data_IF_058599439541
#
_entry.id   IF_058599439541
#
_cell.length_a   1.000
_cell.length_b   1.000
_cell.length_c   1.000
_cell.angle_alpha   90.00
_cell.angle_beta   90.00
_cell.angle_gamma   90.00
#
_symmetry.space_group_name_H-M   'P 1'
#
loop_
_entity.id
_entity.type
_entity.pdbx_description
1 polymer ?
#
# COMPACT_ATOMS: atom_id res chain seq x y z
N UNK A 1 -7.64 -46.77 -0.51
CA UNK A 1 -8.52 -46.96 0.33
C UNK A 1 -9.16 -45.88 0.89
N UNK A 2 -10.19 -44.94 0.63
CA UNK A 2 -10.77 -44.05 0.69
C UNK A 2 -11.26 -43.68 2.53
N UNK A 3 -11.34 -43.09 2.83
CA UNK A 3 -11.76 -42.13 3.97
C UNK A 3 -11.83 -40.69 3.67
N UNK A 4 -13.18 -40.36 3.91
CA UNK A 4 -13.87 -39.26 2.97
C UNK A 4 -14.00 -37.83 4.14
N UNK A 5 -13.80 -36.64 3.98
CA UNK A 5 -14.78 -35.61 4.50
C UNK A 5 -14.51 -35.35 6.07
N UNK A 6 -14.50 -33.77 6.29
CA UNK A 6 -15.81 -33.15 6.86
C UNK A 6 -15.26 -31.68 6.42
N UNK A 7 -16.26 -30.92 6.28
CA UNK A 7 -16.66 -29.37 5.79
C UNK A 7 -16.90 -28.28 6.18
N UNK A 8 -16.31 -27.14 5.96
CA UNK A 8 -16.43 -25.83 6.71
C UNK A 8 -16.82 -24.82 5.81
N UNK A 9 -18.29 -24.69 4.91
CA UNK A 9 -18.73 -23.86 4.49
C UNK A 9 -18.80 -22.39 5.23
N UNK A 10 -18.55 -21.74 5.12
CA UNK A 10 -18.76 -20.10 5.57
C UNK A 10 -19.18 -19.24 4.42
N UNK A 11 -20.60 -18.67 4.71
CA UNK A 11 -21.30 -17.84 3.47
C UNK A 11 -20.12 -16.53 3.94
N UNK A 12 -20.21 -15.70 2.85
CA UNK A 12 -19.69 -14.68 2.59
C UNK A 12 -21.58 -14.22 1.33
N UNK A 13 -21.85 -13.45 1.83
CA UNK A 13 -23.40 -12.79 1.05
C UNK A 13 -22.93 -11.30 0.22
N UNK A 14 -22.65 -12.18 -1.04
CA UNK A 14 -22.69 -10.92 -1.69
C UNK A 14 -23.82 -10.00 -2.00
N UNK A 15 -23.90 -8.67 -1.86
CA UNK A 15 -25.40 -7.84 -2.59
C UNK A 15 -24.80 -7.66 -3.99
N UNK A 16 -25.65 -8.08 -4.90
CA UNK A 16 -25.63 -7.36 -6.42
C UNK A 16 -26.64 -6.86 -6.59
N UNK A 17 -26.60 -5.26 -6.27
CA UNK A 17 -27.36 -4.60 -6.74
C UNK A 17 -27.20 -4.23 -8.53
N UNK A 18 -27.32 -5.39 -9.19
CA UNK A 18 -27.34 -5.23 -10.85
C UNK A 18 -28.70 -4.32 -11.18
N UNK A 19 -28.36 -3.03 -11.86
CA UNK A 19 -29.01 -2.59 -12.49
C UNK A 19 -30.32 -3.08 -13.30
N UNK A 20 -32.01 -2.57 -13.50
CA UNK A 20 -32.58 -2.70 -14.84
C UNK A 20 -31.82 -2.39 -15.99
N UNK A 21 -31.37 -3.47 -17.03
CA UNK A 21 -31.44 -2.94 -18.55
C UNK A 21 -32.91 -3.74 -18.74
N UNK A 22 -33.24 -2.30 -19.35
CA UNK A 22 -34.75 -2.25 -20.33
C UNK A 22 -34.35 -2.90 -21.48
N UNK A 23 -35.19 -4.03 -22.12
CA UNK A 23 -35.29 -3.90 -23.65
C UNK A 23 -36.37 -4.61 -23.62
N UNK A 24 -37.72 -3.66 -23.85
CA UNK A 24 -39.23 -4.46 -24.65
C UNK A 24 -38.96 -5.03 -26.50
N UNK A 25 -39.19 -6.30 -26.55
CA UNK A 25 -39.90 -6.59 -27.83
C UNK A 25 -41.47 -6.87 -27.90
N UNK A 26 -42.07 -6.27 -28.94
CA UNK A 26 -42.95 -6.43 -29.18
C UNK A 26 -43.70 -7.65 -29.63
N UNK A 27 -45.43 -7.55 -29.30
CA UNK A 27 -46.28 -8.57 -29.88
C UNK A 27 -47.57 -8.70 -29.15
N UNK A 28 -48.54 -8.07 -29.77
CA UNK A 28 -49.62 -8.20 -29.95
C UNK A 28 -50.42 -8.20 -28.43
N UNK A 29 -51.76 -7.36 -27.85
CA UNK A 29 -53.13 -8.09 -27.91
C UNK A 29 -54.01 -6.49 -27.96
N UNK A 30 -55.07 -6.27 -28.87
CA UNK A 30 -56.06 -5.22 -28.52
C UNK A 30 -57.33 -5.70 -28.00
N UNK A 31 -58.05 -4.42 -27.90
CA UNK A 31 -58.52 -3.34 -27.46
C UNK A 31 -59.74 -2.72 -26.54
N UNK A 32 -59.61 -1.91 -25.52
CA UNK A 32 -60.74 -1.06 -25.18
C UNK A 32 -60.40 0.02 -24.73
N UNK A 33 -61.87 1.11 -24.99
CA UNK A 33 -61.82 2.01 -25.45
C UNK A 33 -61.59 3.07 -23.87
N UNK A 34 -61.60 4.32 -24.03
CA UNK A 34 -62.11 5.31 -22.95
C UNK A 34 -61.36 6.44 -22.63
N UNK A 35 -61.52 7.78 -23.30
CA UNK A 35 -61.17 9.08 -23.09
C UNK A 35 -59.78 10.17 -22.97
N UNK A 36 -59.70 10.81 -23.89
CA UNK A 36 -59.04 11.92 -23.56
C UNK A 36 -59.47 12.62 -22.72
N UNK A 37 -59.25 13.99 -21.88
CA UNK A 37 -58.12 14.69 -22.66
C UNK A 37 -57.20 15.05 -21.65
N UNK A 38 -55.94 15.77 -21.79
CA UNK A 38 -55.37 16.91 -22.65
C UNK A 38 -53.96 16.81 -22.93
N UNK A 39 -53.48 17.77 -23.90
CA UNK A 39 -52.18 18.29 -24.15
C UNK A 39 -51.58 19.27 -23.30
N UNK A 40 -50.27 18.80 -22.88
CA UNK A 40 -49.20 19.91 -22.46
C UNK A 40 -47.82 20.08 -23.03
N UNK A 41 -48.09 20.33 -24.03
CA UNK A 41 -46.59 21.25 -24.86
C UNK A 41 -46.23 22.48 -24.09
N UNK A 42 -44.84 21.77 -23.18
CA UNK A 42 -43.63 22.78 -23.32
C UNK A 42 -42.67 22.16 -23.41
N UNK A 43 -41.62 22.22 -24.60
CA UNK A 43 -40.16 23.14 -24.90
C UNK A 43 -39.91 23.76 -24.01
N UNK A 44 -38.52 23.12 -24.01
CA UNK A 44 -37.71 24.04 -24.08
C UNK A 44 -36.86 24.94 -22.40
N UNK A 45 -36.31 24.21 -21.51
CA UNK A 45 -35.43 24.99 -20.80
C UNK A 45 -34.01 24.19 -20.36
N UNK A 46 -33.17 24.58 -21.80
CA UNK A 46 -32.10 24.63 -21.69
C UNK A 46 -31.41 26.44 -21.39
N UNK A 47 -30.82 26.27 -19.93
CA UNK A 47 -30.24 27.40 -19.63
C UNK A 47 -30.84 28.45 -18.26
N UNK A 48 -29.94 27.98 -17.29
CA UNK A 48 -30.39 28.63 -15.71
C UNK A 48 -28.90 28.08 -14.68
N UNK A 49 -28.10 28.05 -15.59
CA UNK A 49 -27.42 28.29 -13.81
C UNK A 49 -27.88 28.99 -12.67
N UNK A 50 -28.58 27.85 -11.83
CA UNK A 50 -28.56 28.87 -11.11
C UNK A 50 -27.81 29.28 -9.92
N UNK A 51 -28.19 30.39 -9.49
CA UNK A 51 -27.08 31.31 -8.47
C UNK A 51 -27.31 30.15 -6.78
N UNK A 52 -26.94 29.71 -6.78
CA UNK A 52 -26.78 28.69 -5.85
C UNK A 52 -25.92 29.46 -5.30
N UNK A 53 -26.21 29.97 -3.56
CA UNK A 53 -25.17 30.07 -2.50
C UNK A 53 -24.02 29.46 -2.50
N UNK A 54 -22.82 29.62 -2.68
CA UNK A 54 -21.50 28.69 -1.82
C UNK A 54 -22.03 27.90 -0.55
N UNK A 55 -21.38 26.67 -0.84
CA UNK A 55 -21.82 25.95 0.04
C UNK A 55 -20.42 25.33 0.96
N UNK A 56 -20.43 24.75 2.01
CA UNK A 56 -19.56 24.49 3.16
C UNK A 56 -18.39 23.30 2.02
N UNK A 57 -17.13 23.39 1.66
CA UNK A 57 -16.64 21.84 1.12
C UNK A 57 -16.57 21.25 2.14
N UNK A 58 -16.67 19.89 1.50
CA UNK A 58 -16.59 18.20 1.98
C UNK A 58 -15.74 17.61 0.95
N UNK A 59 -15.27 16.30 1.02
CA UNK A 59 -14.06 15.71 0.29
C UNK A 59 -14.96 15.29 -1.05
N UNK A 60 -16.58 14.70 -0.72
CA UNK A 60 -17.46 14.05 -1.90
C UNK A 60 -17.64 15.38 -2.53
N UNK A 61 -18.06 16.74 -2.34
CA UNK A 61 -18.89 17.77 -2.97
C UNK A 61 -17.19 18.05 -3.45
N UNK A 62 -16.40 18.15 -3.16
CA UNK A 62 -15.20 18.54 -3.60
C UNK A 62 -14.45 17.74 -4.95
N UNK A 63 -14.40 16.49 -4.48
CA UNK A 63 -14.44 15.56 -5.51
C UNK A 63 -15.25 15.46 -6.85
N UNK A 64 -16.70 16.08 -6.40
CA UNK A 64 -17.61 15.76 -7.84
C UNK A 64 -17.12 17.30 -8.42
N UNK A 65 -17.09 18.21 -7.77
CA UNK A 65 -16.76 19.61 -8.62
C UNK A 65 -15.90 19.37 -9.26
N UNK A 66 -14.48 18.61 -9.00
CA UNK A 66 -13.37 18.54 -9.73
C UNK A 66 -13.61 17.63 -10.68
N UNK A 67 -14.28 16.92 -11.11
CA UNK A 67 -14.84 15.67 -11.79
C UNK A 67 -15.88 16.42 -13.05
N UNK A 68 -16.68 17.07 -12.46
CA UNK A 68 -17.64 17.85 -13.17
C UNK A 68 -16.66 19.08 -13.99
N UNK A 69 -15.93 19.87 -13.41
CA UNK A 69 -14.90 20.46 -14.42
C UNK A 69 -13.58 20.26 -14.90
N UNK A 70 -13.94 18.91 -14.88
CA UNK A 70 -12.71 18.27 -15.12
C UNK A 70 -11.64 18.67 -14.79
N UNK A 71 -11.25 19.36 -13.85
CA UNK A 71 -9.64 19.61 -13.40
C UNK A 71 -8.70 18.02 -13.23
N UNK A 72 -7.77 17.86 -12.96
CA UNK A 72 -6.65 17.38 -12.68
C UNK A 72 -6.53 16.82 -11.03
N UNK A 73 -6.75 16.11 -10.46
CA UNK A 73 -6.91 16.20 -9.02
C UNK A 73 -5.89 15.42 -8.71
N UNK A 74 -4.81 16.10 -7.51
CA UNK A 74 -4.10 15.58 -6.91
C UNK A 74 -3.93 15.12 -5.54
N UNK A 75 -5.63 14.60 -5.28
CA UNK A 75 -6.62 14.05 -3.68
C UNK A 75 -6.77 15.07 -3.47
N UNK A 76 -7.62 14.55 -2.52
CA UNK A 76 -8.20 15.57 -1.02
C UNK A 76 -7.76 14.86 0.44
N UNK A 77 -7.69 15.62 1.31
CA UNK A 77 -7.41 15.40 2.56
C UNK A 77 -7.66 16.14 3.77
N UNK A 78 -8.09 15.72 4.65
CA UNK A 78 -8.38 16.71 5.73
C UNK A 78 -7.33 16.47 6.73
N UNK A 79 -7.19 17.94 6.99
CA UNK A 79 -6.20 18.26 7.90
C UNK A 79 -6.60 19.41 8.84
N UNK A 80 -7.01 19.29 10.47
CA UNK A 80 -7.06 20.67 11.33
C UNK A 80 -8.57 20.86 10.74
N UNK A 81 -9.35 19.59 10.42
CA UNK A 81 -11.00 19.69 10.15
C UNK A 81 -11.25 21.24 8.98
N UNK A 82 -9.98 21.33 7.83
CA UNK A 82 -10.49 21.50 6.65
C UNK A 82 -10.34 21.11 5.76
N UNK A 83 -11.05 21.20 4.89
CA UNK A 83 -10.67 20.38 3.34
C UNK A 83 -9.37 20.65 2.79
N UNK A 84 -8.53 20.27 2.41
CA UNK A 84 -7.56 20.22 1.52
C UNK A 84 -7.70 19.93 0.05
N UNK A 85 -7.89 20.74 -0.88
CA UNK A 85 -7.98 19.78 -2.48
C UNK A 85 -6.59 20.63 -3.09
N UNK A 86 -5.85 19.37 -3.35
CA UNK A 86 -4.58 19.40 -4.64
C UNK A 86 -5.17 19.55 -5.71
N UNK A 87 -4.80 20.07 -6.81
CA UNK A 87 -4.99 20.46 -8.09
C UNK A 87 -4.05 21.06 -8.81
N UNK A 88 -3.99 20.09 -9.63
CA UNK A 88 -2.54 20.52 -10.78
C UNK A 88 -2.80 21.46 -11.52
N UNK A 89 -2.10 22.35 -11.59
CA UNK A 89 -2.16 23.40 -12.62
C UNK A 89 -3.39 24.75 -11.83
N UNK A 90 -3.07 24.67 -10.19
CA UNK A 90 -3.89 25.39 -9.71
C UNK A 90 -3.34 27.00 -10.13
N UNK A 91 -4.71 27.84 -11.05
CA UNK A 91 -4.63 28.99 -11.61
C UNK A 91 -5.71 29.32 -11.25
N UNK A 92 -5.81 31.29 -11.35
CA UNK A 92 -6.55 32.43 -11.07
C UNK A 92 -8.11 31.87 -11.36
N UNK A 93 -8.35 31.88 -12.12
CA UNK A 93 -9.75 30.61 -13.08
C UNK A 93 -9.97 29.46 -12.08
N UNK A 94 -9.37 29.22 -11.80
CA UNK A 94 -9.99 27.49 -11.01
C UNK A 94 -9.67 28.19 -9.74
N UNK A 95 -9.77 29.21 -9.05
CA UNK A 95 -9.52 29.37 -7.67
C UNK A 95 -11.17 30.43 -7.72
N UNK A 96 -11.34 31.08 -8.72
CA UNK A 96 -12.45 31.71 -8.83
C UNK A 96 -13.82 30.96 -8.81
N UNK A 97 -13.36 29.46 -10.05
CA UNK A 97 -14.63 28.55 -9.89
C UNK A 97 -14.87 27.89 -8.80
N UNK A 98 -13.83 27.69 -7.82
CA UNK A 98 -13.90 27.31 -6.42
C UNK A 98 -14.76 28.36 -5.77
N UNK A 99 -14.41 29.37 -5.67
CA UNK A 99 -14.92 30.29 -4.87
C UNK A 99 -16.24 30.31 -4.98
N UNK A 100 -16.68 30.30 -6.26
CA UNK A 100 -18.43 30.73 -6.70
C UNK A 100 -19.00 29.43 -6.03
N UNK A 101 -18.25 28.16 -6.09
CA UNK A 101 -19.03 26.61 -5.56
C UNK A 101 -19.16 26.80 -4.14
N UNK A 102 -18.09 27.34 -3.24
CA UNK A 102 -17.55 26.37 -2.00
C UNK A 102 -17.60 27.94 -1.17
N UNK A 103 -17.91 27.49 -0.04
CA UNK A 103 -17.98 28.68 1.01
C UNK A 103 -16.48 29.10 1.20
N UNK A 104 -15.68 30.30 1.33
CA UNK A 104 -14.44 30.67 1.77
C UNK A 104 -14.29 30.36 3.09
N UNK A 105 -13.07 29.69 3.40
CA UNK A 105 -12.54 29.06 4.63
C UNK A 105 -13.09 27.76 5.30
N UNK A 106 -13.69 27.32 4.18
CA UNK A 106 -14.07 25.86 4.45
C UNK A 106 -13.01 25.35 3.74
N UNK A 107 -12.44 25.41 2.80
CA UNK A 107 -11.44 24.75 2.03
C UNK A 107 -10.10 25.34 2.24
N UNK A 108 -8.79 24.49 1.57
CA UNK A 108 -7.55 25.48 1.04
C UNK A 108 -7.45 24.32 -0.51
N UNK A 109 -6.96 25.28 -1.35
CA UNK A 109 -6.33 24.68 -2.76
C UNK A 109 -4.68 24.71 -2.69
N UNK A 110 -4.56 23.84 -3.34
CA UNK A 110 -2.63 23.42 -3.56
C UNK A 110 -2.67 23.23 -4.92
N UNK A 111 -1.78 24.01 -4.96
CA UNK A 111 -1.05 23.48 -6.72
C UNK A 111 -0.05 22.21 -6.47
N UNK A 112 -0.12 21.28 -6.91
CA UNK A 112 1.02 20.54 -7.06
C UNK A 112 1.17 19.43 -8.73
N UNK A 113 2.04 18.98 -8.30
CA UNK A 113 2.58 18.30 -9.53
C UNK A 113 1.77 17.68 -10.21
N UNK A 114 1.70 16.36 -9.74
CA UNK A 114 1.35 14.82 -10.21
C UNK A 114 -0.59 15.04 -9.65
N UNK A 115 -1.23 14.23 -10.59
CA UNK A 115 -1.97 14.10 -10.48
C UNK A 115 -2.60 12.31 -9.60
N UNK A 116 -3.55 12.50 -8.61
CA UNK A 116 -3.91 11.13 -7.71
C UNK A 116 -3.47 9.93 -8.53
N UNK A 117 -4.35 10.02 -10.13
CA UNK A 117 -3.60 8.68 -11.00
C UNK A 117 -2.33 8.82 -11.56
N UNK A 118 -1.21 9.45 -11.53
CA UNK A 118 -0.12 9.42 -11.99
C UNK A 118 0.34 8.36 -10.82
N UNK A 119 0.10 9.24 -9.87
CA UNK A 119 0.90 8.37 -8.87
C UNK A 119 0.56 6.92 -8.06
N UNK A 120 -1.25 7.01 -8.48
CA UNK A 120 -1.42 5.61 -8.55
C UNK A 120 -1.08 4.56 -9.55
N UNK A 121 -0.71 5.10 -11.04
CA UNK A 121 -0.24 4.56 -11.65
C UNK A 121 1.49 4.42 -11.82
N UNK A 122 2.19 5.16 -11.58
CA UNK A 122 3.69 4.91 -10.98
C UNK A 122 3.67 3.64 -9.84
N UNK A 123 2.78 3.61 -8.95
CA UNK A 123 2.94 2.58 -7.88
C UNK A 123 2.58 1.48 -8.54
N UNK A 124 1.53 0.93 -9.73
CA UNK A 124 1.16 0.41 -10.39
C UNK A 124 2.16 -0.31 -10.81
N UNK A 125 3.08 0.35 -11.96
CA UNK A 125 4.38 0.55 -12.46
C UNK A 125 5.20 -0.52 -11.83
N UNK A 126 5.43 -0.16 -10.38
CA UNK A 126 6.77 -0.24 -9.40
C UNK A 126 6.26 -2.22 -9.35
N UNK A 127 5.09 -2.14 -8.64
CA UNK A 127 4.31 -3.44 -8.78
C UNK A 127 5.01 -4.58 -10.02
N UNK A 128 4.03 -4.14 -10.92
CA UNK A 128 4.48 -4.95 -11.80
C UNK A 128 6.13 -4.95 -12.49
N UNK A 129 6.60 -4.20 -12.38
CA UNK A 129 8.01 -4.21 -12.57
C UNK A 129 8.96 -5.27 -11.78
N UNK A 130 8.40 -5.64 -10.49
CA UNK A 130 9.36 -6.49 -9.21
C UNK A 130 8.55 -7.82 -9.52
N UNK A 131 7.41 -8.37 -9.95
CA UNK A 131 6.94 -9.86 -9.15
C UNK A 131 7.78 -10.62 -8.48
N UNK A 132 9.44 -10.13 -8.38
CA UNK A 132 9.88 -11.75 -7.51
C UNK A 132 10.63 -10.91 -6.46
N UNK A 133 10.25 -9.04 -6.39
CA UNK A 133 10.70 -8.85 -4.69
C UNK A 133 12.39 -8.44 -5.52
N UNK A 134 12.83 -8.10 -6.25
CA UNK A 134 14.40 -8.21 -7.03
C UNK A 134 14.77 -6.70 -6.05
N UNK A 135 13.94 -5.56 -6.63
CA UNK A 135 13.85 -4.12 -5.65
C UNK A 135 13.70 -4.37 -4.48
N UNK A 136 13.76 -5.04 -3.49
CA UNK A 136 13.87 -5.38 -2.17
C UNK A 136 13.04 -4.42 -1.43
N UNK A 137 11.71 -3.88 -2.32
CA UNK A 137 10.89 -2.84 -1.46
C UNK A 137 10.54 -3.43 -0.37
N UNK A 138 10.24 -2.84 0.59
CA UNK A 138 9.89 -3.13 2.21
C UNK A 138 8.02 -2.68 1.78
N UNK A 139 7.89 -1.31 1.59
CA UNK A 139 6.49 -0.55 1.28
C UNK A 139 6.42 0.70 0.34
N UNK A 140 5.89 0.91 -0.46
CA UNK A 140 5.17 2.19 -1.49
C UNK A 140 3.84 2.80 -0.48
N UNK A 141 3.67 4.09 -0.85
CA UNK A 141 2.65 4.70 -0.28
C UNK A 141 2.63 5.67 -1.13
N UNK A 142 1.10 6.31 -1.25
CA UNK A 142 0.52 7.60 -2.23
C UNK A 142 0.52 8.51 -0.57
N UNK A 143 1.96 9.37 -0.83
CA UNK A 143 1.62 10.59 0.00
C UNK A 143 1.02 12.07 -0.73
N UNK A 144 -0.28 11.61 -0.41
CA UNK A 144 -1.09 13.19 -0.65
C UNK A 144 -0.47 14.22 -0.42
N UNK A 145 0.04 14.28 0.79
CA UNK A 145 0.25 16.12 1.37
C UNK A 145 1.64 16.22 0.57
N UNK A 146 2.50 15.44 0.49
CA UNK A 146 3.91 15.61 -0.11
C UNK A 146 3.34 15.31 -1.76
N UNK A 147 2.42 14.66 -2.48
CA UNK A 147 2.54 14.63 -3.59
C UNK A 147 3.15 14.01 -4.68
N UNK A 148 3.78 12.88 -3.69
CA UNK A 148 4.69 11.79 -3.85
C UNK A 148 4.12 10.36 -3.53
N UNK A 149 5.05 9.35 -4.75
CA UNK A 149 5.02 8.07 -4.22
C UNK A 149 5.88 7.91 -2.88
N UNK A 150 5.84 7.69 -1.73
CA UNK A 150 6.88 7.08 -0.60
C UNK A 150 7.34 5.39 -1.26
N UNK A 151 8.54 5.55 -1.27
CA UNK A 151 9.26 4.31 -0.70
C UNK A 151 10.06 3.96 -0.01
N UNK A 152 10.31 2.84 0.71
CA UNK A 152 10.93 2.67 1.33
C UNK A 152 11.50 1.20 1.48
N UNK A 153 13.18 1.31 1.08
CA UNK A 153 13.92 0.05 1.26
C UNK A 153 14.65 -0.28 2.08
N UNK A 154 15.17 -1.37 2.50
CA UNK A 154 16.10 -1.77 3.00
C UNK A 154 17.47 -0.94 3.09
N UNK A 155 18.37 -0.89 3.87
CA UNK A 155 20.25 -0.63 3.08
C UNK A 155 20.60 -1.27 1.91
N UNK A 156 20.65 -2.82 2.23
CA UNK A 156 20.77 -3.76 1.50
C UNK A 156 20.20 -3.22 0.01
N UNK A 157 19.46 -3.41 -0.58
CA UNK A 157 18.59 -2.50 -1.46
C UNK A 157 19.16 -1.44 -2.29
N UNK A 158 19.74 -0.31 -1.43
CA UNK A 158 20.19 0.54 -1.90
C UNK A 158 20.20 1.08 -3.41
N UNK A 159 21.17 -0.09 -4.08
CA UNK A 159 21.54 -0.41 -5.20
C UNK A 159 20.12 0.06 -6.17
N UNK A 160 19.21 -0.15 -5.70
CA UNK A 160 17.98 -0.54 -6.59
C UNK A 160 16.98 0.97 -6.88
N UNK A 161 17.68 1.79 -6.00
CA UNK A 161 17.38 3.17 -6.04
C UNK A 161 17.48 3.64 -7.56
N UNK A 162 18.48 3.57 -8.45
CA UNK A 162 18.68 4.46 -9.90
C UNK A 162 17.57 3.10 -10.71
N UNK A 163 17.01 1.93 -10.24
CA UNK A 163 16.41 1.16 -11.29
C UNK A 163 14.28 1.82 -10.76
N UNK A 164 14.76 1.85 -9.90
CA UNK A 164 13.43 2.50 -8.82
C UNK A 164 13.22 4.06 -9.74
N UNK A 165 13.93 4.93 -9.31
CA UNK A 165 14.18 6.14 -10.21
C UNK A 165 13.54 6.24 -11.83
N UNK A 166 14.18 5.40 -12.74
CA UNK A 166 14.02 4.84 -14.01
C UNK A 166 12.48 4.11 -14.12
N UNK A 167 11.86 3.63 -13.56
CA UNK A 167 10.71 3.37 -13.52
C UNK A 167 9.84 4.01 -13.30
N UNK A 168 9.41 4.56 -12.33
CA UNK A 168 8.45 5.49 -11.86
C UNK A 168 8.75 7.11 -11.89
N UNK A 169 10.36 7.53 -12.30
CA UNK A 169 10.44 8.86 -12.50
C UNK A 169 11.01 9.21 -11.19
N UNK A 170 12.05 10.56 -10.94
CA UNK A 170 12.68 10.71 -10.17
C UNK A 170 11.83 11.58 -9.45
N UNK A 171 11.38 12.52 -10.13
CA UNK A 171 10.41 13.76 -9.61
C UNK A 171 9.03 13.13 -8.69
N UNK A 172 9.00 11.72 -9.45
CA UNK A 172 7.39 11.04 -8.27
C UNK A 172 8.24 10.44 -7.02
N UNK A 173 9.31 9.70 -7.42
CA UNK A 173 9.74 8.91 -5.91
C UNK A 173 10.26 9.58 -5.03
N UNK A 174 9.35 9.46 -3.83
CA UNK A 174 10.39 9.62 -2.29
C UNK A 174 10.97 8.72 -1.47
N UNK A 175 12.13 8.10 -1.41
CA UNK A 175 12.76 7.29 -1.27
C UNK A 175 13.58 7.18 0.08
N UNK A 176 13.35 6.67 0.65
CA UNK A 176 13.73 6.22 2.57
C UNK A 176 14.73 4.45 2.18
N UNK A 177 15.83 5.04 2.55
CA UNK A 177 16.86 4.17 2.63
C UNK A 177 16.83 3.96 3.86
N UNK A 178 16.27 2.61 5.03
CA UNK A 178 16.39 2.53 5.92
C UNK A 178 17.80 1.69 6.20
N UNK A 179 18.62 2.25 7.74
CA UNK A 179 19.88 1.78 7.76
C UNK A 179 19.35 0.35 8.86
N UNK A 180 19.99 -0.75 8.56
CA UNK A 180 20.13 -2.25 9.45
C UNK A 180 20.28 -1.66 10.94
N UNK A 181 20.93 -0.93 11.07
CA UNK A 181 20.91 -0.91 12.75
C UNK A 181 22.29 -1.88 13.51
N UNK A 182 22.12 -1.47 14.94
CA UNK A 182 22.64 -2.69 15.42
C UNK A 182 22.08 -3.68 15.35
N UNK A 183 22.75 -5.28 15.45
CA UNK A 183 21.76 -6.61 16.00
C UNK A 183 21.04 -6.29 17.16
N UNK A 184 19.57 -6.90 17.31
CA UNK A 184 18.93 -7.11 17.96
C UNK A 184 19.11 -7.79 18.60
N UNK A 185 19.95 -9.48 18.36
CA UNK A 185 19.81 -10.44 19.07
C UNK A 185 21.72 -10.94 18.76
N UNK A 186 22.58 -11.56 19.62
CA UNK A 186 23.44 -12.05 19.62
C UNK A 186 23.43 -13.61 20.50
N UNK A 187 23.60 -14.55 19.87
CA UNK A 187 23.21 -16.20 20.32
C UNK A 187 23.88 -16.65 19.53
N UNK A 188 24.08 -18.46 20.12
CA UNK A 188 24.63 -19.14 19.59
C UNK A 188 23.37 -19.73 18.63
N UNK A 189 23.43 -20.72 17.90
CA UNK A 189 22.77 -21.92 17.21
C UNK A 189 23.19 -23.37 18.04
N UNK A 190 21.46 -23.51 18.51
CA UNK A 190 21.28 -24.59 19.68
C UNK A 190 20.53 -25.72 18.61
N UNK A 191 19.37 -25.66 17.27
CA UNK A 191 19.05 -26.67 16.50
C UNK A 191 19.01 -25.92 14.84
N UNK A 192 18.82 -26.45 13.86
CA UNK A 192 18.87 -26.36 12.95
C UNK A 192 17.67 -27.62 12.14
N UNK A 193 16.35 -26.66 12.29
CA UNK A 193 15.50 -27.19 11.02
C UNK A 193 15.55 -26.94 9.63
N UNK A 194 16.19 -27.95 8.85
CA UNK A 194 16.45 -27.20 7.45
C UNK A 194 14.95 -27.62 6.78
N UNK A 195 13.59 -28.43 7.33
CA UNK A 195 12.48 -28.75 6.18
C UNK A 195 11.71 -27.90 6.63
N UNK A 196 11.59 -26.81 7.48
CA UNK A 196 10.95 -25.39 7.52
C UNK A 196 11.88 -24.12 7.45
N UNK A 197 13.42 -24.69 7.01
CA UNK A 197 14.06 -23.08 6.81
C UNK A 197 14.02 -22.17 8.18
N UNK A 198 14.37 -22.84 9.68
CA UNK A 198 14.68 -22.18 10.52
C UNK A 198 15.32 -22.96 11.33
N UNK A 199 16.10 -21.89 12.58
CA UNK A 199 17.14 -22.10 13.79
C UNK A 199 16.19 -22.12 14.78
N UNK A 200 17.20 -22.62 16.36
CA UNK A 200 16.73 -22.40 17.47
C UNK A 200 17.56 -21.73 17.33
N UNK A 201 17.95 -20.55 18.40
CA UNK A 201 19.01 -19.72 18.76
C UNK A 201 18.94 -19.70 20.73
N UNK A 202 20.22 -19.87 21.27
CA UNK A 202 20.19 -19.66 22.30
C UNK A 202 20.77 -17.95 22.46
N UNK A 203 20.28 -17.07 22.78
CA UNK A 203 20.48 -15.46 23.59
C UNK A 203 21.72 -15.83 24.17
N UNK A 204 22.53 -14.99 23.96
CA UNK A 204 23.80 -14.74 25.11
C UNK A 204 23.45 -14.15 26.34
N UNK A 205 23.58 -15.09 27.35
CA UNK A 205 23.02 -14.69 28.85
C UNK A 205 21.58 -15.11 29.19
N UNK A 206 21.12 -15.93 28.20
CA UNK A 206 20.13 -16.99 28.88
C UNK A 206 20.63 -18.22 29.01
N UNK A 207 19.16 -19.16 30.10
CA UNK A 207 19.97 -20.40 30.14
C UNK A 207 19.97 -21.63 29.15
N UNK A 208 18.78 -20.96 28.77
CA UNK A 208 18.05 -22.13 27.66
C UNK A 208 17.79 -21.61 26.45
N UNK A 209 17.81 -22.48 25.29
CA UNK A 209 17.41 -21.69 24.05
C UNK A 209 16.05 -21.54 23.69
N UNK A 210 15.85 -19.88 23.74
CA UNK A 210 15.05 -19.33 23.36
C UNK A 210 13.97 -18.17 22.15
N UNK A 211 14.44 -18.88 20.90
CA UNK A 211 14.05 -18.16 19.82
C UNK A 211 14.43 -19.23 18.70
N UNK A 212 12.93 -18.99 18.01
CA UNK A 212 13.00 -20.06 16.59
C UNK A 212 12.86 -18.46 15.94
N UNK A 213 13.57 -18.55 14.68
CA UNK A 213 13.50 -17.66 13.25
C UNK A 213 13.51 -18.49 12.45
N UNK A 214 12.66 -18.04 11.70
CA UNK A 214 12.51 -18.86 10.18
C UNK A 214 13.43 -17.41 8.83
N UNK A 215 13.58 -18.54 7.96
CA UNK A 215 14.03 -17.40 6.42
C UNK A 215 12.94 -17.07 5.68
N UNK A 216 12.97 -16.30 5.24
CA UNK A 216 12.24 -16.10 3.91
C UNK A 216 13.06 -15.23 2.65
N UNK A 217 12.85 -15.31 1.57
CA UNK A 217 13.19 -15.23 -0.17
C UNK A 217 14.22 -13.83 0.23
N UNK A 218 14.06 -12.83 1.35
CA UNK A 218 14.55 -11.63 1.66
C UNK A 218 15.91 -11.27 3.15
N UNK A 219 15.61 -12.85 3.39
CA UNK A 219 16.47 -13.19 4.33
C UNK A 219 17.87 -12.82 4.16
N UNK A 220 19.11 -11.80 4.81
CA UNK A 220 20.20 -12.10 4.14
C UNK A 220 20.86 -12.35 5.18
N UNK A 221 21.64 -13.48 4.55
CA UNK A 221 22.57 -14.27 5.23
C UNK A 221 24.45 -14.32 5.02
N UNK A 222 24.97 -13.60 5.73
CA UNK A 222 26.60 -13.53 5.43
C UNK A 222 27.21 -13.77 6.52
N UNK A 223 28.94 -13.70 6.17
CA UNK A 223 29.82 -14.66 7.11
C UNK A 223 30.17 -13.09 7.91
N UNK A 224 31.05 -13.55 8.63
CA UNK A 224 31.58 -12.78 9.64
C UNK A 224 32.84 -11.23 8.61
N UNK A 225 32.57 -11.34 7.68
CA UNK A 225 33.40 -10.25 6.66
C UNK A 225 32.64 -9.84 5.80
N UNK A 226 31.26 -10.66 6.21
CA UNK A 226 30.11 -10.01 5.28
C UNK A 226 29.54 -10.47 3.82
N UNK A 227 30.55 -11.67 3.24
CA UNK A 227 30.23 -12.59 2.15
C UNK A 227 29.11 -13.25 2.40
N UNK A 228 28.36 -13.39 1.72
CA UNK A 228 27.04 -14.20 1.10
C UNK A 228 27.60 -15.66 1.51
N UNK A 229 26.67 -16.02 2.39
CA UNK A 229 26.36 -17.83 2.74
C UNK A 229 25.02 -18.11 2.19
N UNK A 230 25.14 -19.39 2.52
CA UNK A 230 23.97 -20.36 2.11
C UNK A 230 23.04 -20.62 3.52
N UNK A 231 22.14 -20.88 3.54
CA UNK A 231 20.97 -21.35 5.09
C UNK A 231 22.01 -23.10 5.44
N UNK A 232 23.10 -24.07 4.22
CA UNK A 232 23.28 -24.65 4.42
C UNK A 232 25.00 -24.85 4.75
N UNK A 233 25.14 -23.59 5.26
CA UNK A 233 26.74 -23.21 5.66
C UNK A 233 26.17 -23.11 7.11
N UNK A 234 25.34 -23.06 7.81
CA UNK A 234 24.97 -22.77 8.84
C UNK A 234 25.19 -24.32 10.36
N UNK A 235 25.79 -24.06 11.34
CA UNK A 235 26.01 -25.48 11.43
C UNK A 235 25.73 -25.06 13.42
N UNK A 236 25.14 -26.01 13.89
CA UNK A 236 24.67 -25.48 15.77
C UNK A 236 26.29 -25.47 16.30
N UNK A 237 26.14 -24.74 17.23
CA UNK A 237 26.98 -24.06 18.27
C UNK A 237 27.81 -22.97 17.64
N UNK A 238 27.52 -22.54 16.30
CA UNK A 238 28.05 -21.51 15.85
C UNK A 238 26.92 -20.12 16.24
N UNK A 239 28.42 -19.07 16.61
CA UNK A 239 27.92 -17.99 17.21
C UNK A 239 27.59 -17.23 16.14
N UNK A 240 25.86 -16.56 16.51
CA UNK A 240 25.49 -15.66 15.07
C UNK A 240 24.79 -14.01 15.44
N UNK A 241 24.99 -12.70 15.33
CA UNK A 241 24.22 -11.57 15.20
C UNK A 241 23.10 -11.87 14.52
N UNK A 242 21.86 -11.21 14.68
CA UNK A 242 20.48 -11.44 14.17
C UNK A 242 19.91 -10.26 14.48
N UNK A 243 19.31 -10.05 12.63
CA UNK A 243 18.83 -8.98 12.87
C UNK A 243 16.91 -9.25 12.59
N UNK A 244 16.26 -8.71 13.20
CA UNK A 244 14.89 -9.42 12.73
C UNK A 244 13.85 -8.37 11.95
N UNK A 245 13.19 -8.63 11.50
CA UNK A 245 12.02 -7.23 11.18
C UNK A 245 11.08 -6.88 11.72
N UNK A 246 11.16 -7.00 12.97
CA UNK A 246 11.01 -6.06 14.23
C UNK A 246 9.89 -7.22 14.75
N UNK A 247 9.03 -7.93 14.00
CA UNK A 247 7.92 -9.20 14.79
C UNK A 247 8.07 -10.56 15.32
N UNK A 248 8.30 -10.35 16.71
CA UNK A 248 8.73 -11.63 17.28
C UNK A 248 7.06 -12.18 18.25
N UNK A 249 6.54 -13.07 17.51
CA UNK A 249 5.30 -13.72 18.47
C UNK A 249 5.81 -14.16 19.57
N UNK A 250 4.54 -13.66 20.52
CA UNK A 250 4.84 -13.95 22.36
C UNK A 250 4.84 -16.43 22.32
N UNK A 251 5.90 -16.27 22.04
CA UNK A 251 5.25 -17.73 22.71
C UNK A 251 6.67 -18.40 23.28
N UNK A 252 6.99 -19.73 23.69
CA UNK A 252 7.87 -20.38 24.26
C UNK A 252 8.04 -21.49 23.35
N UNK A 253 9.45 -21.73 22.20
CA UNK A 253 10.36 -20.70 22.43
C UNK A 253 9.82 -19.25 21.26
N UNK A 254 10.12 -18.02 21.91
CA UNK A 254 9.76 -17.06 20.91
C UNK A 254 10.00 -17.03 19.68
N UNK A 255 9.28 -16.83 18.38
CA UNK A 255 9.66 -16.65 17.36
C UNK A 255 9.73 -15.64 16.40
N UNK A 256 10.15 -15.50 15.84
CA UNK A 256 10.78 -14.09 14.70
C UNK A 256 10.91 -14.27 13.07
N UNK A 257 10.96 -13.92 12.18
CA UNK A 257 11.48 -13.58 10.76
C UNK A 257 13.05 -12.80 11.01
N UNK A 258 14.00 -13.31 10.67
CA UNK A 258 15.25 -12.86 9.87
C UNK A 258 14.90 -11.70 8.51
N UNK A 259 15.77 -10.75 9.25
CA UNK A 259 15.96 -10.12 8.35
C UNK A 259 17.32 -9.64 7.51
N UNK A 260 18.44 -10.44 8.88
CA UNK A 260 19.31 -10.57 8.54
C UNK A 260 20.42 -11.67 9.48
N UNK A 261 21.34 -11.85 9.00
CA UNK A 261 21.80 -13.15 10.41
C UNK A 261 23.71 -13.21 9.66
N UNK A 262 24.04 -12.79 10.34
CA UNK A 262 25.81 -12.99 10.09
C UNK A 262 26.59 -13.91 11.61
N UNK A 263 27.38 -14.92 10.82
CA UNK A 263 28.36 -15.52 11.78
C UNK A 263 28.92 -15.10 12.52
N UNK A 264 29.28 -15.11 13.39
CA UNK A 264 30.79 -14.46 14.02
C UNK A 264 31.58 -15.05 14.38
N UNK A 265 33.06 -14.90 13.91
CA UNK A 265 33.83 -15.68 13.57
C UNK A 265 34.49 -16.33 15.16
N UNK A 266 34.84 -17.38 15.39
CA UNK A 266 35.33 -18.25 16.59
C UNK A 266 36.62 -17.23 17.24
N UNK A 267 37.65 -16.32 16.78
CA UNK A 267 38.55 -15.68 16.90
C UNK A 267 38.10 -14.81 17.52
N UNK A 268 36.51 -13.92 17.68
CA UNK A 268 35.91 -13.01 18.23
C UNK A 268 35.02 -13.20 19.39
N UNK A 269 35.06 -13.96 19.95
CA UNK A 269 34.22 -14.85 20.94
C UNK A 269 35.38 -14.76 22.42
N UNK A 270 35.14 -12.79 22.97
CA UNK A 270 36.53 -13.27 24.02
C UNK A 270 35.81 -14.15 24.91
N UNK A 271 37.01 -15.35 25.47
CA UNK A 271 36.67 -15.96 25.95
C UNK A 271 35.94 -15.77 27.43
N UNK A 272 35.25 -16.53 28.12
CA UNK A 272 34.45 -16.01 29.28
C UNK A 272 35.93 -17.18 30.44
#
# INVERSE_FOLDING_TARGET
>A
MRIARVCAAALLASVLLAGCGAKSSTGDEQPIEGEQPAQSSTSSDRGAAQNASPVPADPEKAKAFLAEASFKNGDIYLDGGNVHINVVGLDADIERQFSARFTAGSYALHDVDFSIQQLEEAQQALHDADPDNELGIYGTSVDVIGNRLEITLPEEAADSVARIEKIVGKEIADIQVMPLGEPQIKATIAEIDAQSSRILVQEQGSAEPNYWFSFDDRSLLVDGQGAAVRFDDFQVGQSVRIWTTGIIQDSFPAQGVIRKIAIVPESANPSS
#
